data_IF_484390236629
#
_entry.id   IF_484390236629
#
_cell.length_a   1.000
_cell.length_b   1.000
_cell.length_c   1.000
_cell.angle_alpha   90.00
_cell.angle_beta   90.00
_cell.angle_gamma   90.00
#
_symmetry.space_group_name_H-M   'P 1'
#
loop_
_entity.id
_entity.type
_entity.pdbx_description
1 polymer ?
#
# COMPACT_ATOMS: atom_id res chain seq x y z
N UNK A 1 19.90 -67.56 -20.06
CA UNK A 1 19.02 -67.09 -18.70
C UNK A 1 19.64 -65.70 -18.26
N UNK A 2 18.83 -64.96 -18.88
CA UNK A 2 19.48 -63.17 -18.89
C UNK A 2 19.52 -63.17 -17.27
N UNK A 3 20.00 -62.69 -16.78
CA UNK A 3 20.35 -61.77 -15.12
C UNK A 3 20.94 -60.38 -15.22
N UNK A 4 19.86 -59.59 -16.03
CA UNK A 4 19.93 -58.00 -15.55
C UNK A 4 20.19 -57.18 -14.19
N UNK A 5 21.19 -57.27 -13.83
CA UNK A 5 21.60 -56.68 -12.37
C UNK A 5 20.81 -55.22 -12.65
N UNK A 6 19.62 -54.68 -12.18
CA UNK A 6 19.52 -53.56 -11.81
C UNK A 6 19.56 -52.76 -10.40
N UNK A 7 20.71 -51.79 -10.83
CA UNK A 7 21.31 -51.17 -9.55
C UNK A 7 20.12 -50.36 -9.32
N UNK A 8 19.35 -50.48 -8.21
CA UNK A 8 18.69 -49.25 -8.12
C UNK A 8 19.20 -47.96 -7.20
N UNK A 9 19.58 -47.00 -8.38
CA UNK A 9 20.60 -46.30 -7.72
C UNK A 9 18.78 -45.10 -6.74
N UNK A 10 18.82 -44.98 -5.47
CA UNK A 10 18.13 -44.55 -5.09
C UNK A 10 18.47 -42.79 -5.47
N UNK A 11 17.42 -42.51 -6.05
CA UNK A 11 17.65 -40.64 -6.11
C UNK A 11 17.30 -39.96 -4.78
N UNK A 12 18.27 -39.57 -3.99
CA UNK A 12 18.02 -38.68 -3.00
C UNK A 12 17.95 -37.43 -3.49
N UNK A 13 16.39 -37.29 -2.71
CA UNK A 13 15.94 -35.90 -2.96
C UNK A 13 16.34 -35.29 -1.87
N UNK A 14 17.26 -34.62 -2.08
CA UNK A 14 17.95 -33.40 -1.39
C UNK A 14 17.18 -32.04 -1.89
N UNK A 15 16.26 -31.83 -0.68
CA UNK A 15 15.62 -30.20 -0.87
C UNK A 15 16.77 -28.99 -1.29
N UNK A 16 16.32 -28.84 -1.95
CA UNK A 16 17.74 -27.51 -1.96
C UNK A 16 16.67 -26.29 -0.95
N UNK A 17 17.38 -26.31 0.04
CA UNK A 17 17.19 -25.23 0.97
C UNK A 17 17.91 -23.90 0.49
N UNK A 18 17.21 -22.86 0.01
CA UNK A 18 18.33 -21.68 -0.32
C UNK A 18 18.80 -21.03 1.69
N UNK A 19 19.97 -20.25 0.85
CA UNK A 19 20.85 -19.73 2.64
C UNK A 19 19.63 -19.04 3.48
N UNK A 20 19.30 -19.27 4.59
CA UNK A 20 18.59 -18.47 5.59
C UNK A 20 18.62 -17.09 5.12
N UNK A 21 17.43 -16.35 4.90
CA UNK A 21 17.30 -14.92 4.41
C UNK A 21 17.83 -14.34 5.96
N UNK A 22 19.22 -13.35 5.68
CA UNK A 22 19.24 -12.61 7.34
C UNK A 22 18.42 -12.03 7.78
N UNK A 23 18.40 -11.97 9.37
CA UNK A 23 17.62 -11.92 10.21
C UNK A 23 16.76 -10.36 9.66
N UNK A 24 15.18 -10.32 9.11
CA UNK A 24 14.69 -9.46 8.25
C UNK A 24 14.90 -8.36 9.07
N UNK A 25 15.43 -7.40 8.40
CA UNK A 25 15.80 -5.70 8.88
C UNK A 25 14.37 -5.72 8.35
N UNK A 26 13.86 -5.21 9.78
CA UNK A 26 12.73 -4.32 9.86
C UNK A 26 12.02 -3.10 8.42
N UNK A 27 11.73 -4.13 7.68
CA UNK A 27 11.37 -3.02 6.36
C UNK A 27 10.65 -1.79 7.20
N UNK A 28 10.83 -0.76 6.57
CA UNK A 28 10.61 0.54 7.31
C UNK A 28 9.78 0.97 6.61
N UNK A 29 8.53 1.26 7.14
CA UNK A 29 7.36 1.82 6.29
C UNK A 29 6.95 2.46 5.26
N UNK A 30 6.90 2.00 4.35
CA UNK A 30 6.90 2.94 2.90
C UNK A 30 5.96 4.12 3.56
N UNK A 31 6.93 5.69 2.78
CA UNK A 31 6.15 6.77 3.51
C UNK A 31 5.32 7.30 2.13
N UNK A 32 3.73 6.83 2.21
CA UNK A 32 2.94 6.62 1.59
C UNK A 32 1.26 7.22 1.86
N UNK A 33 0.15 8.48 1.05
CA UNK A 33 -1.16 8.21 1.40
C UNK A 33 -1.83 8.27 0.34
N UNK A 34 -2.43 7.07 0.49
CA UNK A 34 -3.97 8.00 -0.60
C UNK A 34 -5.32 8.47 -0.01
N UNK A 35 -5.44 9.38 0.08
CA UNK A 35 -6.64 10.04 0.56
C UNK A 35 -8.08 10.20 -0.15
N UNK A 36 -9.65 9.37 0.45
CA UNK A 36 -10.68 9.29 -0.68
C UNK A 36 -11.63 10.17 0.23
N UNK A 37 -12.72 10.43 -0.71
CA UNK A 37 -13.85 11.82 -0.44
C UNK A 37 -14.67 10.63 0.62
N UNK A 38 -14.35 11.84 1.97
CA UNK A 38 -15.34 11.52 2.67
C UNK A 38 -17.10 11.81 2.72
N UNK A 39 -17.71 11.13 3.18
CA UNK A 39 -19.46 11.80 2.93
C UNK A 39 -19.55 12.21 4.25
N UNK A 40 -20.51 13.20 3.73
CA UNK A 40 -21.09 14.33 4.69
C UNK A 40 -19.94 14.99 5.67
N UNK A 41 -19.15 15.06 5.29
CA UNK A 41 -18.34 16.26 5.93
C UNK A 41 -18.65 17.72 5.54
N UNK A 42 -18.51 18.83 6.24
CA UNK A 42 -19.09 20.04 5.76
C UNK A 42 -17.60 20.94 6.23
N UNK A 43 -16.77 20.26 6.87
CA UNK A 43 -15.68 20.76 7.17
C UNK A 43 -14.56 21.67 6.12
N UNK A 44 -14.15 22.57 6.46
CA UNK A 44 -12.80 23.58 5.85
C UNK A 44 -11.82 23.54 6.68
N UNK A 45 -10.74 22.86 6.35
CA UNK A 45 -10.27 21.96 5.08
C UNK A 45 -11.22 20.48 5.12
N UNK A 46 -11.42 20.13 4.09
CA UNK A 46 -11.89 18.82 3.77
C UNK A 46 -11.32 17.88 4.86
N UNK A 47 -12.21 16.71 5.03
CA UNK A 47 -12.02 15.86 5.87
C UNK A 47 -11.90 14.81 4.53
N UNK A 48 -10.81 13.89 4.95
CA UNK A 48 -10.97 12.80 4.19
C UNK A 48 -11.42 11.05 4.82
N UNK A 49 -11.05 10.04 4.06
CA UNK A 49 -10.93 8.66 4.38
C UNK A 49 -10.20 8.35 4.92
N UNK A 50 -9.63 7.45 5.72
CA UNK A 50 -8.20 7.55 5.84
C UNK A 50 -7.74 5.99 6.22
N UNK A 51 -8.98 5.07 6.33
CA UNK A 51 -8.85 3.84 6.96
C UNK A 51 -9.43 2.53 5.91
N UNK A 52 -10.85 2.77 5.61
CA UNK A 52 -11.65 2.28 4.91
C UNK A 52 -11.54 2.15 3.27
N UNK A 53 -11.69 0.94 2.45
CA UNK A 53 -11.56 0.61 1.04
C UNK A 53 -10.50 0.81 0.26
N UNK A 54 -10.20 1.93 -0.60
CA UNK A 54 -8.91 2.08 -1.31
C UNK A 54 -8.18 3.76 -0.59
N UNK A 55 -8.22 3.61 0.49
CA UNK A 55 -7.51 4.70 1.07
C UNK A 55 -6.40 3.87 1.77
N UNK A 56 -5.18 4.50 1.87
CA UNK A 56 -3.99 4.46 2.14
C UNK A 56 -3.27 5.19 3.48
N UNK A 57 -2.96 4.47 4.78
CA UNK A 57 -2.24 5.10 5.34
C UNK A 57 -0.86 4.83 5.99
N UNK A 58 0.45 5.23 5.20
CA UNK A 58 1.81 4.32 5.79
C UNK A 58 2.88 5.44 6.10
N UNK A 59 3.32 5.35 7.43
CA UNK A 59 4.61 6.24 7.85
C UNK A 59 4.27 7.20 7.62
N UNK A 60 3.05 7.57 7.57
CA UNK A 60 2.25 9.43 7.62
C UNK A 60 1.49 9.54 8.48
N UNK A 61 1.14 10.68 9.41
CA UNK A 61 -0.49 10.73 10.21
C UNK A 61 -1.84 11.64 9.05
N UNK A 62 -2.54 11.01 9.31
CA UNK A 62 -3.56 11.76 9.34
C UNK A 62 -4.37 12.47 10.85
N UNK A 63 -5.09 13.81 10.27
CA UNK A 63 -5.26 14.88 11.42
C UNK A 63 -6.14 15.80 10.85
N UNK A 64 -7.11 16.06 11.18
CA UNK A 64 -7.96 17.10 10.56
C UNK A 64 -7.99 17.91 9.65
N UNK A 65 -8.08 16.47 8.39
CA UNK A 65 -8.28 17.23 7.10
C UNK A 65 -6.97 17.29 6.53
N UNK A 66 -5.70 16.90 6.95
CA UNK A 66 -4.27 17.13 6.65
C UNK A 66 -3.46 16.21 6.75
N UNK A 67 -2.76 15.63 5.56
CA UNK A 67 -1.33 15.05 6.22
C UNK A 67 -0.29 15.49 6.70
N UNK A 68 0.27 14.89 7.76
CA UNK A 68 1.09 14.83 8.65
C UNK A 68 2.50 14.60 8.65
N UNK A 69 3.41 15.18 7.56
CA UNK A 69 4.60 14.46 7.78
C UNK A 69 5.67 15.06 8.93
N UNK A 70 6.39 13.46 9.34
CA UNK A 70 6.96 13.37 10.67
C UNK A 70 8.27 13.23 10.17
N UNK A 71 8.82 13.16 8.67
CA UNK A 71 9.80 12.93 8.32
C UNK A 71 10.14 13.99 7.16
N UNK A 72 11.87 14.60 6.98
CA UNK A 72 11.80 15.47 5.71
C UNK A 72 12.10 14.91 4.83
N UNK A 73 12.10 15.72 3.52
CA UNK A 73 12.08 14.37 2.65
C UNK A 73 11.10 15.20 0.94
N UNK A 74 11.54 14.40 0.24
CA UNK A 74 10.51 14.52 -1.16
C UNK A 74 10.18 13.81 -1.39
N UNK A 75 8.25 14.96 -1.44
CA UNK A 75 7.01 13.88 -1.89
C UNK A 75 6.92 14.38 -2.69
N UNK A 76 6.20 13.36 -3.56
CA UNK A 76 5.00 13.44 -4.66
C UNK A 76 3.74 13.46 -3.70
N UNK A 77 3.04 15.12 -3.95
CA UNK A 77 1.73 15.60 -3.67
C UNK A 77 0.62 15.26 -4.73
N UNK A 78 -0.11 15.02 -4.90
CA UNK A 78 -1.47 15.06 -5.94
C UNK A 78 -2.75 15.29 -4.88
N UNK A 79 -3.56 15.75 -6.11
CA UNK A 79 -5.08 15.96 -5.76
C UNK A 79 -5.97 15.84 -6.85
N UNK A 80 -7.31 15.52 -6.34
CA UNK A 80 -8.29 15.09 -7.58
C UNK A 80 -9.71 15.16 -6.70
N UNK A 81 -10.18 16.69 -7.53
CA UNK A 81 -11.79 16.89 -7.19
C UNK A 81 -12.59 16.83 -8.21
N UNK A 82 -13.90 15.80 -7.45
CA UNK A 82 -14.92 15.98 -9.28
C UNK A 82 -16.09 16.71 -8.34
N UNK A 83 -16.50 17.90 -8.61
CA UNK A 83 -17.40 18.63 -8.89
C UNK A 83 -18.67 17.88 -9.68
N UNK A 84 -20.20 18.10 -8.80
CA UNK A 84 -21.45 17.62 -9.66
C UNK A 84 -22.29 18.55 -9.08
N UNK A 85 -23.00 19.37 -9.75
CA UNK A 85 -24.57 19.98 -9.44
C UNK A 85 -25.91 19.15 -10.54
N UNK A 86 -26.87 19.39 -9.70
CA UNK A 86 -28.25 19.27 -10.79
C UNK A 86 -28.44 20.17 -11.75
N UNK A 87 -28.00 21.32 -11.68
CA UNK A 87 -27.90 22.43 -12.81
C UNK A 87 -26.79 23.05 -12.64
N UNK A 88 -26.21 24.02 -14.08
CA UNK A 88 -25.29 24.46 -13.54
C UNK A 88 -25.50 26.61 -13.15
N UNK A 89 -25.26 27.04 -12.31
CA UNK A 89 -25.16 28.45 -11.91
C UNK A 89 -24.24 29.13 -12.21
N UNK A 90 -22.69 28.80 -12.83
CA UNK A 90 -22.07 29.56 -12.96
C UNK A 90 -21.32 29.72 -11.89
N UNK A 91 -21.78 29.89 -10.69
CA UNK A 91 -20.86 30.06 -9.50
C UNK A 91 -19.34 29.36 -8.75
N UNK A 92 -19.12 30.46 -9.06
CA UNK A 92 -17.22 30.06 -8.39
C UNK A 92 -17.76 28.89 -6.89
N UNK A 93 -16.80 27.88 -7.01
CA UNK A 93 -17.04 27.25 -5.62
C UNK A 93 -16.45 27.05 -4.96
#
# INVERSE_FOLDING_TARGET
RESTSQRHTASSLEKQIGHPSPPSEKKELKKAAHLTGKLNSRSIPLEWEDTYGIALVSGVKYKKGSLVINETGLYFVYSKVYFRGQSCNNQPL
#
